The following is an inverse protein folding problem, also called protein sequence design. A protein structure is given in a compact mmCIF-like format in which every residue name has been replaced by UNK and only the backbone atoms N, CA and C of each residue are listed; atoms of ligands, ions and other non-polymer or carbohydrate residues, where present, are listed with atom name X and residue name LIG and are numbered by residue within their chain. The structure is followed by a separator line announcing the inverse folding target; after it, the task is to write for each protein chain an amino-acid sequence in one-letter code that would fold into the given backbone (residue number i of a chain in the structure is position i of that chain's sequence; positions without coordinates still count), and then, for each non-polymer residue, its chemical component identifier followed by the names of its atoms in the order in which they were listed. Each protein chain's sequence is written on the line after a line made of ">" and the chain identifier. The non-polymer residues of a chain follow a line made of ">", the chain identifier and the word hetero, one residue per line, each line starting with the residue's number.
data_IF_921905100975
#
_entry.id   IF_921905100975
#
_cell.length_a   1.000
_cell.length_b   1.000
_cell.length_c   1.000
_cell.angle_alpha   90.00
_cell.angle_beta   90.00
_cell.angle_gamma   90.00
#
_symmetry.space_group_name_H-M   'P 1'
#
loop_
_entity.id
_entity.type
_entity.pdbx_description
1 polymer ?
#
# COMPACT_ATOMS: atom_id res chain seq x y z
N UNK A 1 16.29 -6.82 -0.55
CA UNK A 1 17.76 -6.75 0.17
C UNK A 1 18.00 -6.98 1.01
N UNK A 2 17.59 -7.39 2.18
CA UNK A 2 18.37 -7.78 3.29
C UNK A 2 18.97 -9.63 3.25
N UNK A 3 17.46 -9.97 2.62
CA UNK A 3 17.63 -11.57 2.47
C UNK A 3 18.58 -11.65 1.30
N UNK A 4 19.13 -10.94 0.46
CA UNK A 4 20.33 -11.40 -0.17
C UNK A 4 21.79 -11.04 0.12
N UNK A 5 21.41 -9.84 1.38
CA UNK A 5 22.98 -9.94 1.57
C UNK A 5 23.16 -8.22 1.12
N UNK A 6 22.43 -7.47 0.31
CA UNK A 6 23.01 -6.26 0.08
C UNK A 6 22.42 -4.83 1.07
N UNK A 7 23.02 -4.37 0.59
CA UNK A 7 23.07 -2.50 1.42
C UNK A 7 22.04 -1.94 0.93
N UNK A 8 20.80 -2.01 1.88
CA UNK A 8 19.70 -1.24 1.32
C UNK A 8 19.68 0.19 1.95
N UNK A 9 20.45 0.32 2.74
CA UNK A 9 20.43 2.21 2.99
C UNK A 9 21.35 2.73 1.16
N UNK A 10 22.40 1.96 0.41
CA UNK A 10 22.68 2.53 -0.15
C UNK A 10 21.79 2.75 -1.77
N UNK A 11 20.42 1.88 -1.67
CA UNK A 11 19.53 1.63 -2.26
C UNK A 11 18.99 2.57 -2.01
N UNK A 12 18.47 2.44 -0.82
CA UNK A 12 17.32 3.43 -0.25
C UNK A 12 17.65 5.46 -0.83
N UNK A 13 18.57 5.70 -0.47
CA UNK A 13 19.90 7.07 -0.89
C UNK A 13 19.49 6.91 -2.18
N UNK A 14 20.04 5.94 -2.88
CA UNK A 14 19.75 6.35 -4.53
C UNK A 14 18.16 6.38 -5.01
N UNK A 15 17.55 5.61 -4.66
CA UNK A 15 16.25 5.96 -4.50
C UNK A 15 15.40 6.97 -4.26
N UNK A 16 15.69 7.64 -3.39
CA UNK A 16 14.79 8.75 -3.23
C UNK A 16 15.62 10.02 -3.37
N UNK A 17 17.10 10.10 -3.95
CA UNK A 17 17.71 11.25 -4.56
C UNK A 17 17.38 11.56 -6.03
N UNK A 18 16.76 10.19 -6.81
CA UNK A 18 16.45 9.74 -7.95
C UNK A 18 14.61 10.00 -7.78
N UNK A 19 13.80 10.01 -6.80
CA UNK A 19 13.00 10.78 -7.05
C UNK A 19 12.58 11.98 -6.51
N UNK A 20 13.67 12.64 -6.73
CA UNK A 20 13.84 14.37 -6.96
C UNK A 20 13.97 14.63 -8.16
N UNK A 21 15.02 14.26 -9.00
CA UNK A 21 15.79 14.07 -10.77
C UNK A 21 15.28 15.43 -11.49
N UNK A 22 13.97 15.49 -11.17
CA UNK A 22 12.83 16.37 -12.24
C UNK A 22 13.00 18.27 -10.87
N UNK A 23 13.78 18.04 -10.18
CA UNK A 23 13.83 19.73 -9.38
C UNK A 23 12.47 19.05 -8.14
N UNK A 24 11.74 18.32 -8.28
CA UNK A 24 10.85 18.25 -7.02
C UNK A 24 10.73 16.32 -6.59
N UNK A 25 10.57 16.37 -5.37
CA UNK A 25 10.06 14.71 -4.97
C UNK A 25 8.79 14.17 -5.90
N UNK A 26 8.95 13.55 -6.10
CA UNK A 26 7.82 12.56 -6.56
C UNK A 26 7.58 10.94 -6.37
N UNK A 27 6.44 10.19 -6.70
CA UNK A 27 6.32 8.92 -6.71
C UNK A 27 7.27 8.44 -7.71
N UNK A 28 8.08 7.20 -7.04
CA UNK A 28 9.33 6.47 -7.83
C UNK A 28 8.34 5.69 -9.04
N UNK A 29 7.17 5.32 -8.77
CA UNK A 29 6.47 4.37 -10.14
C UNK A 29 5.35 5.03 -11.07
N UNK A 30 5.28 4.92 -12.06
CA UNK A 30 3.75 5.52 -12.95
C UNK A 30 3.02 4.59 -13.22
N UNK A 31 1.30 4.79 -12.87
CA UNK A 31 0.73 3.75 -13.21
C UNK A 31 -0.18 4.65 -14.55
N UNK A 32 -0.70 4.37 -15.62
CA UNK A 32 -1.51 4.77 -16.43
C UNK A 32 -2.50 3.41 -17.29
N UNK A 33 -3.80 3.81 -17.34
CA UNK A 33 -4.57 2.89 -18.48
C UNK A 33 -4.40 3.47 -20.12
N UNK A 34 -4.55 1.82 -20.28
CA UNK A 34 -4.12 1.29 -21.75
C UNK A 34 -5.84 1.15 -21.95
N UNK A 35 -6.33 2.25 -22.40
CA UNK A 35 -7.68 2.04 -23.19
C UNK A 35 -8.47 1.31 -24.26
N UNK A 36 -7.25 1.29 -25.11
CA UNK A 36 -7.48 0.57 -26.56
C UNK A 36 -6.96 -0.99 -25.98
N UNK A 37 -6.69 -1.06 -24.87
CA UNK A 37 -6.62 -2.71 -24.59
C UNK A 37 -6.93 -3.11 -23.47
N UNK A 38 -7.46 -2.16 -22.22
CA UNK A 38 -8.40 -2.22 -21.30
C UNK A 38 -6.92 -3.00 -20.42
N UNK A 39 -5.60 -2.62 -19.98
CA UNK A 39 -5.03 -2.96 -19.22
C UNK A 39 -4.28 -1.74 -18.48
N UNK A 40 -4.19 -2.24 -17.45
CA UNK A 40 -3.82 -0.98 -15.89
C UNK A 40 -1.84 -1.36 -16.55
N UNK A 41 -1.08 -0.41 -16.86
CA UNK A 41 0.20 -0.37 -16.99
C UNK A 41 0.83 0.22 -15.73
N UNK A 42 2.01 -0.60 -15.14
CA UNK A 42 2.86 0.37 -13.94
C UNK A 42 4.11 0.14 -14.90
N UNK A 43 4.99 1.12 -14.59
CA UNK A 43 5.89 1.32 -14.88
C UNK A 43 7.19 1.68 -13.44
N UNK A 44 8.40 1.11 -13.31
CA UNK A 44 8.95 1.87 -12.20
C UNK A 44 10.44 1.54 -12.82
N UNK A 45 11.34 2.74 -12.59
CA UNK A 45 12.21 2.70 -12.98
C UNK A 45 13.46 3.43 -11.62
N UNK A 46 14.26 2.62 -11.37
CA UNK A 46 14.83 2.76 -9.83
C UNK A 46 16.88 2.24 -9.92
N UNK A 47 17.49 3.44 -9.29
CA UNK A 47 18.88 3.17 -9.62
C UNK A 47 18.96 1.63 -8.69
N UNK A 48 19.45 0.55 -9.33
CA UNK A 48 20.01 -0.67 -8.41
C UNK A 48 21.12 -1.13 -8.82
N UNK A 49 21.94 -0.66 -8.17
CA UNK A 49 23.63 -1.04 -7.80
C UNK A 49 23.29 -2.19 -6.50
N UNK A 50 22.68 -3.53 -7.29
CA UNK A 50 23.07 -4.87 -6.14
C UNK A 50 24.43 -5.54 -6.47
N UNK A 51 24.85 -6.58 -5.92
CA UNK A 51 25.39 -7.41 -6.09
C UNK A 51 25.36 -9.20 -5.90
N UNK A 52 25.84 -9.65 -6.27
CA UNK A 52 25.58 -11.25 -5.89
C UNK A 52 27.56 -12.00 -5.57
N UNK A 53 27.98 -11.12 -5.38
CA UNK A 53 29.65 -11.73 -4.71
C UNK A 53 29.97 -10.56 -4.22
N UNK A 54 30.66 -10.92 -2.75
CA UNK A 54 31.45 -9.56 -1.96
C UNK A 54 30.73 -9.68 -0.76
N UNK A 55 31.10 -8.55 0.37
CA UNK A 55 30.58 -8.42 1.78
C UNK A 55 30.34 -9.66 2.28
N UNK A 56 28.84 -9.39 2.94
CA UNK A 56 28.05 -10.55 3.76
C UNK A 56 27.94 -11.81 3.17
N UNK A 57 27.53 -11.34 2.04
CA UNK A 57 26.84 -12.51 0.85
C UNK A 57 27.32 -13.88 1.20
N UNK A 58 28.97 -14.32 1.04
CA UNK A 58 29.57 -15.50 1.65
C UNK A 58 29.66 -15.61 2.49
N UNK A 59 29.41 -14.56 3.59
CA UNK A 59 29.66 -14.96 5.28
C UNK A 59 28.33 -15.70 5.58
N UNK A 60 27.36 -15.15 5.56
CA UNK A 60 25.70 -15.51 6.04
C UNK A 60 24.99 -16.89 5.08
N UNK A 61 24.99 -17.88 5.97
CA UNK A 61 24.69 -18.99 5.31
C UNK A 61 23.28 -18.84 4.66
N UNK A 62 22.46 -17.86 5.51
CA UNK A 62 20.94 -17.91 4.92
C UNK A 62 21.01 -17.06 3.48
N UNK A 63 22.03 -16.05 3.70
CA UNK A 63 22.21 -15.09 2.63
C UNK A 63 22.43 -16.08 0.92
N UNK A 64 23.18 -16.91 1.14
CA UNK A 64 23.57 -17.79 0.13
C UNK A 64 22.70 -18.66 -0.01
N UNK A 65 21.65 -19.36 0.50
CA UNK A 65 20.53 -20.32 0.38
C UNK A 65 19.82 -19.02 -0.51
N UNK A 66 19.68 -17.88 -0.43
CA UNK A 66 18.18 -16.90 -0.50
C UNK A 66 18.96 -16.72 -1.79
N UNK A 67 20.39 -16.59 -2.53
CA UNK A 67 21.07 -16.67 -3.82
C UNK A 67 20.14 -17.99 -4.51
N UNK A 68 20.63 -18.77 -3.69
CA UNK A 68 20.02 -20.46 -4.01
C UNK A 68 18.73 -20.71 -4.72
N UNK A 69 17.92 -20.10 -3.70
CA UNK A 69 16.37 -20.06 -3.79
C UNK A 69 16.53 -19.52 -5.60
N UNK A 70 16.46 -18.32 -5.77
CA UNK A 70 16.69 -17.71 -6.59
C UNK A 70 17.11 -17.54 -8.33
N UNK A 71 17.37 -19.35 -7.92
CA UNK A 71 18.23 -19.85 -8.89
C UNK A 71 19.64 -19.50 -9.26
N UNK A 72 20.62 -18.55 -8.56
CA UNK A 72 21.66 -17.68 -8.73
C UNK A 72 21.20 -17.61 -9.18
N UNK A 73 21.02 -15.58 -10.02
CA UNK A 73 20.84 -14.70 -10.71
C UNK A 73 22.34 -14.40 -10.72
N UNK A 74 22.60 -13.25 -11.72
CA UNK A 74 23.71 -12.50 -11.71
C UNK A 74 23.14 -11.10 -11.35
N UNK A 75 24.08 -10.07 -10.90
CA UNK A 75 23.49 -9.00 -10.47
C UNK A 75 22.78 -8.43 -11.20
N UNK A 76 22.50 -8.49 -12.56
CA UNK A 76 21.73 -7.40 -13.47
C UNK A 76 20.11 -8.71 -13.34
N UNK A 77 20.17 -9.57 -13.03
CA UNK A 77 18.85 -10.07 -13.28
C UNK A 77 18.37 -10.11 -11.60
N UNK A 78 19.61 -9.82 -10.62
CA UNK A 78 19.06 -9.79 -9.20
C UNK A 78 18.17 -8.72 -9.22
N UNK A 79 18.61 -7.13 -10.08
CA UNK A 79 18.09 -5.88 -9.95
C UNK A 79 16.83 -5.89 -10.50
N UNK A 80 16.72 -6.58 -11.69
CA UNK A 80 15.72 -6.99 -12.43
C UNK A 80 14.45 -7.46 -11.28
N UNK A 81 14.61 -8.71 -10.98
CA UNK A 81 13.34 -9.49 -9.52
C UNK A 81 13.07 -8.29 -8.74
N UNK A 82 14.60 -7.47 -7.72
CA UNK A 82 13.92 -6.63 -7.06
C UNK A 82 13.20 -5.42 -7.41
N UNK A 83 13.41 -4.62 -8.57
CA UNK A 83 12.69 -3.58 -9.21
C UNK A 83 11.22 -4.15 -9.24
N UNK A 84 11.11 -5.49 -9.99
CA UNK A 84 9.80 -5.95 -10.13
C UNK A 84 8.84 -6.23 -8.36
N UNK A 85 9.94 -6.68 -7.64
CA UNK A 85 9.02 -6.73 -6.68
C UNK A 85 8.73 -5.09 -6.06
N UNK A 86 8.97 -4.66 -6.36
CA UNK A 86 8.82 -3.34 -5.46
C UNK A 86 7.53 -2.46 -6.47
N UNK A 87 7.53 -2.98 -7.64
CA UNK A 87 5.99 -2.96 -8.46
C UNK A 87 5.16 -3.53 -7.73
N UNK A 88 5.60 -4.74 -7.55
CA UNK A 88 4.19 -5.44 -7.20
C UNK A 88 3.69 -5.13 -5.90
N UNK A 89 4.53 -4.76 -5.10
CA UNK A 89 4.55 -4.02 -3.42
C UNK A 89 3.74 -2.55 -3.85
N UNK A 90 3.93 -1.99 -4.65
CA UNK A 90 3.35 -0.52 -4.74
C UNK A 90 1.81 -0.83 -5.29
N UNK A 91 1.84 -1.44 -6.11
CA UNK A 91 0.66 -2.63 -6.86
C UNK A 91 -0.15 -2.87 -5.68
N UNK A 92 0.26 -3.71 -5.05
CA UNK A 92 -0.81 -4.37 -3.77
C UNK A 92 -1.18 -3.02 -2.88
N UNK A 93 -0.81 -2.26 -2.78
CA UNK A 93 -0.90 -1.20 -1.74
C UNK A 93 -1.53 0.12 -2.10
N UNK A 94 -1.77 0.30 -3.46
CA UNK A 94 -2.57 1.40 -4.40
C UNK A 94 -3.94 0.43 -4.37
N UNK A 95 -3.55 -0.90 -4.61
CA UNK A 95 -5.18 -1.53 -4.86
C UNK A 95 -5.96 -1.76 -3.16
N UNK A 96 -5.06 -1.72 -2.32
CA UNK A 96 -5.84 -1.93 -0.95
C UNK A 96 -6.44 -0.73 -0.75
N UNK A 97 -5.60 0.58 -1.35
CA UNK A 97 -6.10 1.99 -0.67
C UNK A 97 -7.36 2.59 -1.31
N UNK A 98 -7.62 2.01 -2.82
CA UNK A 98 -8.58 2.36 -3.49
C UNK A 98 -9.67 1.40 -3.41
N UNK A 99 -9.38 -0.42 -2.81
CA UNK A 99 -10.43 -0.78 -2.62
C UNK A 99 -11.06 -0.97 -1.25
N UNK A 100 -12.88 -1.44 -1.75
CA UNK A 100 -13.61 -1.86 -0.63
C UNK A 100 -13.43 -2.22 1.24
N UNK A 101 -11.94 -3.12 0.67
CA UNK A 101 -12.20 -3.71 1.91
C UNK A 101 -11.52 -3.10 2.99
N UNK A 102 -10.72 -1.77 2.82
CA UNK A 102 -10.22 -0.70 4.10
C UNK A 102 -11.48 0.20 4.26
N UNK A 103 -12.24 0.61 3.23
CA UNK A 103 -13.13 1.25 3.43
C UNK A 103 -14.42 1.03 4.27
N UNK A 104 -14.38 -0.71 4.35
CA UNK A 104 -15.51 -0.94 5.29
C UNK A 104 -15.34 -1.09 6.64
N UNK A 105 -14.25 -1.23 7.10
CA UNK A 105 -13.98 -1.17 8.59
C UNK A 105 -13.77 0.07 8.88
N UNK A 106 -12.99 1.19 7.84
CA UNK A 106 -13.04 2.22 8.45
C UNK A 106 -15.01 3.44 8.15
N UNK A 107 -15.57 2.52 7.28
CA UNK A 107 -17.02 2.95 7.35
C UNK A 107 -17.75 2.96 8.92
N UNK A 108 -17.33 1.57 9.43
CA UNK A 108 -18.43 1.24 11.00
C UNK A 108 -17.38 2.13 12.04
N UNK A 109 -16.16 2.69 11.64
CA UNK A 109 -15.64 3.81 12.17
C UNK A 109 -16.29 5.13 12.24
N UNK A 110 -16.54 5.54 11.16
CA UNK A 110 -17.29 6.51 10.55
C UNK A 110 -18.18 6.54 11.34
N UNK A 111 -19.11 5.53 10.60
CA UNK A 111 -20.34 5.54 10.95
C UNK A 111 -20.96 5.78 12.61
N UNK A 112 -19.88 5.17 13.56
CA UNK A 112 -19.86 5.69 15.13
C UNK A 112 -19.32 6.94 15.59
N UNK A 113 -18.47 7.49 14.51
CA UNK A 113 -18.11 8.81 14.90
C UNK A 113 -19.04 9.88 14.57
N UNK A 114 -20.56 9.71 13.50
CA UNK A 114 -21.14 10.26 12.86
C UNK A 114 -22.21 10.40 13.56
N UNK A 115 -22.40 8.62 14.56
CA UNK A 115 -23.64 8.91 15.27
C UNK A 115 -23.20 9.31 16.92
N UNK A 116 -21.55 9.17 17.08
CA UNK A 116 -21.71 10.22 18.33
C UNK A 116 -21.30 11.96 18.22
N UNK A 117 -21.15 12.38 17.18
CA UNK A 117 -21.60 13.67 16.42
C UNK A 117 -23.08 14.11 16.46
N UNK A 118 -23.87 13.18 16.10
CA UNK A 118 -25.28 13.44 15.60
C UNK A 118 -26.11 13.43 17.99
N UNK A 119 -24.69 12.99 18.30
CA UNK A 119 -25.14 12.94 19.84
C UNK A 119 -26.14 11.89 20.54
N UNK A 120 -25.63 10.79 19.81
CA UNK A 120 -25.90 9.55 20.33
C UNK A 120 -25.85 8.91 21.63
N UNK A 121 -26.45 8.78 22.42
CA UNK A 121 -26.01 8.05 23.84
C UNK A 121 -24.90 6.60 23.45
N UNK A 122 -24.05 6.09 24.56
CA UNK A 122 -23.20 5.08 24.15
C UNK A 122 -24.88 3.47 23.69
N UNK A 123 -25.73 3.69 24.21
CA UNK A 123 -26.80 2.56 24.16
C UNK A 123 -27.60 2.80 23.11
N UNK A 124 -27.51 4.01 21.98
CA UNK A 124 -27.55 4.56 21.10
C UNK A 124 -27.15 4.11 19.76
N UNK A 125 -25.79 4.65 20.07
CA UNK A 125 -24.98 4.03 19.03
C UNK A 125 -24.53 2.36 18.45
N UNK A 126 -25.33 1.55 18.82
CA UNK A 126 -25.10 0.58 18.29
C UNK A 126 -26.32 0.21 17.19
N UNK A 127 -27.59 0.47 17.42
CA UNK A 127 -28.17 0.33 16.67
C UNK A 127 -28.30 1.43 15.46
N UNK A 128 -27.79 2.65 15.31
CA UNK A 128 -27.37 3.61 14.85
C UNK A 128 -26.49 3.23 13.55
N UNK A 129 -25.45 3.00 14.17
CA UNK A 129 -24.15 2.43 13.25
C UNK A 129 -24.79 1.32 12.31
N UNK A 130 -25.44 0.29 12.74
CA UNK A 130 -26.28 -0.76 11.76
C UNK A 130 -27.16 -0.21 10.45
N UNK A 131 -27.77 0.75 11.34
CA UNK A 131 -28.74 1.51 10.11
C UNK A 131 -28.02 1.98 9.23
N UNK A 132 -26.98 2.98 9.52
CA UNK A 132 -26.02 3.81 8.77
C UNK A 132 -25.19 2.74 7.70
N UNK A 133 -24.41 1.66 8.65
CA UNK A 133 -24.00 0.84 7.47
C UNK A 133 -24.75 0.33 5.95
N UNK A 134 -26.14 -0.32 6.68
CA UNK A 134 -26.83 -0.35 5.40
C UNK A 134 -27.75 0.23 4.53
N UNK A 135 -27.44 1.95 4.70
CA UNK A 135 -27.44 2.88 3.67
C UNK A 135 -26.53 2.57 2.95
N UNK A 136 -25.20 2.03 2.82
CA UNK A 136 -24.07 2.63 2.17
C UNK A 136 -23.28 3.68 2.13
N UNK A 137 -24.12 4.88 1.89
CA UNK A 137 -23.91 6.33 2.03
C UNK A 137 -24.72 7.08 3.16
N UNK A 138 -23.89 7.40 4.07
CA UNK A 138 -24.44 8.50 4.94
C UNK A 138 -23.71 9.71 5.18
N UNK A 139 -24.36 10.84 5.67
CA UNK A 139 -23.41 11.79 6.00
C UNK A 139 -24.21 12.25 7.56
N UNK A 140 -24.02 13.39 7.94
CA UNK A 140 -23.94 13.68 9.47
C UNK A 140 -25.76 13.91 9.62
N UNK A 141 -26.55 14.43 8.69
CA UNK A 141 -28.00 14.98 8.48
C UNK A 141 -28.71 13.19 8.80
N UNK A 142 -27.90 12.20 7.58
CA UNK A 142 -28.80 10.93 7.95
C UNK A 142 -28.83 10.52 9.13
N UNK A 143 -27.48 10.72 10.35
CA UNK A 143 -27.53 10.34 11.40
C UNK A 143 -28.04 10.52 12.26
N UNK A 144 -28.61 12.19 12.31
CA UNK A 144 -29.10 12.82 12.93
C UNK A 144 -30.85 12.51 12.97
N UNK A 145 -31.02 12.00 12.02
CA UNK A 145 -32.44 11.81 11.12
C UNK A 145 -32.61 10.67 11.90
N UNK A 146 -31.96 9.47 11.83
CA UNK A 146 -31.57 8.17 12.49
C UNK A 146 -32.03 8.23 13.89
N UNK A 147 -31.21 9.24 14.73
CA UNK A 147 -31.30 9.49 15.67
C UNK A 147 -32.78 9.79 16.77
N UNK A 148 -33.47 10.74 15.38
CA UNK A 148 -34.76 10.97 16.03
C UNK A 148 -35.69 9.79 15.95
N UNK A 149 -35.73 8.81 14.98
CA UNK A 149 -36.18 8.16 14.43
C UNK A 149 -36.42 6.81 15.91
N UNK A 150 -35.17 6.89 16.39
CA UNK A 150 -34.86 5.93 16.85
C UNK A 150 -35.36 6.31 18.46
N UNK A 151 -35.40 8.05 18.87
CA UNK A 151 -36.24 8.37 20.14
C UNK A 151 -37.56 8.65 20.22
N UNK A 152 -37.92 8.47 19.01
CA UNK A 152 -39.78 8.73 18.46
C UNK A 152 -40.42 7.69 18.95
#
# INVERSE_FOLDING_TARGET
>A
MIATGNDWRAIEAGAHAFASRDGRYQGLSQWTLDMEREELVGEMTLPMPVATKGGSIGLNPRVALSHELLGNPSAKELAQIIVSIGLAQNFAALKALVSTGIQQGHMKLQAKSLALLAGATESEVAPLVERLIADKTFNLETAQRYLENLRS
#
